data_IF_461925413928
#
_entry.id   IF_461925413928
#
_cell.length_a   1.000
_cell.length_b   1.000
_cell.length_c   1.000
_cell.angle_alpha   90.00
_cell.angle_beta   90.00
_cell.angle_gamma   90.00
#
_symmetry.space_group_name_H-M   'P 1'
#
loop_
_entity.id
_entity.type
_entity.pdbx_description
1 polymer ?
#
# COMPACT_ATOMS: atom_id res chain seq x y z
N UNK A 1 -10.32 17.58 3.62
CA UNK A 1 -10.37 15.79 2.55
C UNK A 1 -9.25 14.90 3.27
N UNK A 2 -9.30 13.46 2.96
CA UNK A 2 -8.63 12.22 3.35
C UNK A 2 -8.28 12.05 2.09
N UNK A 3 -6.82 11.61 2.59
CA UNK A 3 -5.70 10.96 1.09
C UNK A 3 -5.54 9.75 1.23
N UNK A 4 -5.17 8.88 0.38
CA UNK A 4 -4.66 7.96 1.02
C UNK A 4 -3.24 7.23 0.05
N UNK A 5 -1.89 6.95 0.36
CA UNK A 5 -1.13 7.03 -0.21
C UNK A 5 -0.74 5.64 -0.37
N UNK A 6 -0.43 4.72 -1.31
CA UNK A 6 -0.20 3.42 -0.87
C UNK A 6 1.21 3.36 -2.07
N UNK A 7 2.27 2.39 -1.45
CA UNK A 7 3.26 2.02 -1.85
C UNK A 7 2.87 0.50 -2.28
N UNK A 8 2.65 1.05 -3.73
CA UNK A 8 2.35 -0.07 -4.60
C UNK A 8 2.96 -1.28 -4.00
N UNK A 9 3.61 -1.05 -5.09
CA UNK A 9 5.10 -2.10 -4.82
C UNK A 9 4.92 -3.01 -3.82
N UNK A 10 5.36 -2.26 -2.41
CA UNK A 10 4.80 -3.18 -1.12
C UNK A 10 3.79 -3.62 -1.02
N UNK A 11 2.64 -3.17 -1.11
CA UNK A 11 1.47 -3.90 -1.27
C UNK A 11 1.57 -5.18 -2.07
N UNK A 12 2.04 -5.02 -3.12
CA UNK A 12 1.76 -6.38 -4.24
C UNK A 12 2.35 -7.45 -3.90
N UNK A 13 3.65 -6.84 -3.51
CA UNK A 13 4.74 -8.00 -2.79
C UNK A 13 4.04 -9.01 -1.63
N UNK A 14 3.33 -8.24 -0.81
CA UNK A 14 3.11 -8.55 0.36
C UNK A 14 1.71 -8.97 0.21
N UNK A 15 0.62 -8.87 -0.18
CA UNK A 15 -0.77 -9.67 -1.32
C UNK A 15 -0.14 -11.26 -1.98
N UNK A 16 1.04 -11.13 -2.55
CA UNK A 16 1.32 -12.09 -3.24
C UNK A 16 1.48 -13.16 -2.75
N UNK A 17 2.43 -12.90 -1.13
CA UNK A 17 3.72 -13.79 -0.09
C UNK A 17 1.80 -14.23 0.47
N UNK A 18 0.66 -13.23 0.57
CA UNK A 18 -0.41 -14.19 1.63
C UNK A 18 -1.24 -14.85 0.54
N UNK A 19 -1.72 -14.63 -0.78
CA UNK A 19 -2.50 -15.06 -1.41
C UNK A 19 -2.34 -15.90 -2.63
N UNK A 20 -1.03 -15.55 -3.46
CA UNK A 20 -0.43 -15.86 -4.26
C UNK A 20 -0.27 -17.34 -4.84
N UNK A 21 0.47 -17.73 -5.71
CA UNK A 21 -0.13 -17.18 -6.81
C UNK A 21 -0.90 -16.98 -7.73
N UNK A 22 -1.79 -17.93 -7.18
CA UNK A 22 -3.30 -17.89 -8.30
C UNK A 22 -4.41 -17.57 -7.76
N UNK A 23 -4.22 -16.50 -6.49
CA UNK A 23 -4.95 -15.37 -6.25
C UNK A 23 -4.51 -14.17 -5.70
N UNK A 24 -5.70 -12.85 -5.61
CA UNK A 24 -4.90 -11.65 -5.64
C UNK A 24 -6.37 -10.87 -4.68
N UNK A 25 -5.74 -10.22 -3.59
CA UNK A 25 -6.60 -9.10 -2.82
C UNK A 25 -7.35 -8.07 -3.72
N UNK A 26 -8.76 -8.03 -4.57
CA UNK A 26 -9.34 -7.22 -5.44
C UNK A 26 -9.55 -5.81 -4.31
N UNK A 27 -8.81 -5.34 -5.55
CA UNK A 27 -8.47 -3.92 -4.74
C UNK A 27 -9.34 -2.85 -4.39
N UNK A 28 -10.66 -2.71 -5.24
CA UNK A 28 -11.73 -1.91 -5.03
C UNK A 28 -12.58 -2.21 -3.96
N UNK A 29 -12.39 -3.85 -3.70
CA UNK A 29 -12.74 -4.37 -2.57
C UNK A 29 -12.15 -4.46 -1.03
N UNK A 30 -10.95 -3.93 -1.40
CA UNK A 30 -9.96 -3.67 -0.09
C UNK A 30 -10.21 -2.27 0.36
N UNK A 31 -10.53 -0.95 -0.28
CA UNK A 31 -10.71 -0.12 -0.53
C UNK A 31 -12.12 0.60 0.38
N UNK A 32 -13.12 -0.46 -0.34
CA UNK A 32 -14.46 -0.39 0.38
C UNK A 32 -14.31 -0.84 1.82
N UNK A 33 -13.49 -2.13 2.04
CA UNK A 33 -13.21 -3.02 3.47
C UNK A 33 -12.64 -1.77 4.58
N UNK A 34 -11.73 -1.03 3.86
CA UNK A 34 -11.20 -0.63 4.70
C UNK A 34 -11.79 1.22 5.04
N UNK A 35 -12.28 1.33 4.46
CA UNK A 35 -13.30 2.65 4.60
C UNK A 35 -14.34 2.22 5.90
N UNK A 36 -14.98 1.50 5.50
CA UNK A 36 -15.86 0.54 6.32
C UNK A 36 -15.33 0.83 7.54
N UNK A 37 -14.48 0.00 7.97
CA UNK A 37 -13.81 -0.42 9.00
C UNK A 37 -13.12 1.01 10.09
N UNK A 38 -12.66 1.63 8.98
CA UNK A 38 -12.17 3.07 9.26
C UNK A 38 -13.12 4.34 9.74
N UNK A 39 -14.23 3.99 9.28
CA UNK A 39 -15.20 4.91 9.25
C UNK A 39 -14.94 6.26 8.78
N UNK A 40 -14.03 6.36 7.53
CA UNK A 40 -14.30 7.26 6.46
C UNK A 40 -14.40 7.16 5.08
N UNK A 41 -13.93 8.06 4.27
CA UNK A 41 -14.19 8.07 2.90
C UNK A 41 -12.70 8.81 2.34
N UNK A 42 -11.70 8.06 1.66
CA UNK A 42 -11.05 8.07 0.23
C UNK A 42 -11.39 9.15 -0.14
N UNK A 43 -11.18 10.67 -0.11
CA UNK A 43 -11.12 11.49 -1.22
C UNK A 43 -10.68 11.53 -2.71
N UNK A 44 -9.49 11.34 -2.59
CA UNK A 44 -8.34 10.64 -3.51
C UNK A 44 -7.18 9.66 -2.71
N UNK A 45 -6.88 8.35 -3.93
CA UNK A 45 -6.01 7.32 -3.75
C UNK A 45 -5.14 7.56 -4.53
N UNK A 46 -3.78 7.66 -4.12
CA UNK A 46 -2.42 7.85 -5.06
C UNK A 46 -1.94 6.17 -4.88
N UNK A 47 -1.23 5.74 -5.69
CA UNK A 47 -0.88 4.61 -6.05
C UNK A 47 0.57 4.38 -6.71
N UNK A 48 1.65 4.11 -5.81
CA UNK A 48 2.91 4.25 -6.91
C UNK A 48 3.40 3.19 -6.71
N UNK A 49 3.92 2.27 -8.27
CA UNK A 49 4.80 1.30 -8.42
C UNK A 49 4.75 1.23 -9.66
N UNK A 50 5.67 0.40 -9.94
CA UNK A 50 7.01 -0.12 -10.98
C UNK A 50 6.41 -1.61 -11.61
N UNK A 51 6.23 -1.93 -12.69
CA UNK A 51 6.07 -3.04 -13.31
C UNK A 51 7.31 -3.81 -12.95
N UNK A 52 6.91 -5.03 -12.83
CA UNK A 52 8.28 -6.15 -12.67
C UNK A 52 8.58 -6.56 -14.11
N UNK A 53 9.95 -6.80 -14.70
CA UNK A 53 10.36 -6.46 -15.79
C UNK A 53 10.45 -8.24 -16.43
N UNK A 54 9.86 -7.98 -17.63
CA UNK A 54 9.73 -9.59 -18.46
C UNK A 54 10.94 -10.31 -18.80
N UNK A 55 11.37 -11.45 -18.28
CA UNK A 55 12.57 -11.76 -19.10
C UNK A 55 12.46 -12.66 -20.16
N UNK A 56 13.20 -12.80 -21.08
CA UNK A 56 13.18 -13.06 -22.42
C UNK A 56 12.64 -14.75 -22.59
N UNK A 57 12.95 -15.59 -21.49
CA UNK A 57 12.34 -17.01 -20.97
C UNK A 57 12.22 -16.62 -19.57
N UNK A 58 10.82 -16.72 -18.97
CA UNK A 58 10.40 -16.33 -17.84
C UNK A 58 9.98 -18.23 -17.46
N UNK A 59 10.71 -18.33 -15.89
CA UNK A 59 10.48 -19.48 -15.24
C UNK A 59 9.04 -19.72 -15.29
N UNK A 60 8.50 -21.10 -14.52
CA UNK A 60 6.84 -20.58 -14.67
C UNK A 60 6.29 -19.92 -13.44
N UNK A 61 6.83 -19.71 -12.27
CA UNK A 61 7.31 -19.27 -11.05
C UNK A 61 7.24 -18.07 -11.45
N UNK A 62 8.05 -17.12 -12.39
CA UNK A 62 8.28 -15.66 -12.83
C UNK A 62 6.86 -15.59 -13.78
N UNK A 63 6.42 -16.31 -14.33
CA UNK A 63 5.13 -16.26 -15.31
C UNK A 63 3.60 -16.17 -14.48
N UNK A 64 3.86 -17.04 -13.53
CA UNK A 64 2.62 -16.97 -12.06
C UNK A 64 2.95 -15.33 -11.58
N UNK A 65 4.18 -14.85 -11.16
CA UNK A 65 3.94 -13.57 -10.40
C UNK A 65 3.81 -12.60 -11.30
N UNK A 66 4.15 -12.55 -12.44
CA UNK A 66 3.60 -11.68 -13.39
C UNK A 66 2.37 -11.37 -14.24
N UNK A 67 1.34 -12.72 -14.02
CA UNK A 67 0.23 -12.62 -14.37
C UNK A 67 -0.74 -11.97 -13.26
N UNK A 68 -0.14 -12.52 -11.86
CA UNK A 68 -0.89 -12.54 -10.39
C UNK A 68 -0.42 -10.53 -10.75
N UNK A 69 0.41 -10.18 -11.00
CA UNK A 69 0.57 -8.26 -10.71
C UNK A 69 -0.30 -8.05 -11.84
N UNK A 70 -0.10 -8.06 -13.10
CA UNK A 70 -1.09 -7.96 -14.10
C UNK A 70 -2.66 -7.51 -13.79
N UNK A 71 -3.00 -8.87 -13.08
CA UNK A 71 -4.44 -9.05 -13.02
C UNK A 71 -4.51 -8.13 -11.37
N UNK A 72 -3.86 -8.07 -10.33
CA UNK A 72 -3.91 -7.38 -9.19
C UNK A 72 -4.18 -5.69 -9.68
N UNK A 73 -3.11 -4.95 -10.44
CA UNK A 73 -2.95 -3.48 -10.83
C UNK A 73 -4.09 -3.95 -11.91
N UNK A 74 -4.25 -4.57 -12.69
CA UNK A 74 -5.75 -4.24 -13.32
C UNK A 74 -7.07 -3.69 -11.93
N UNK A 75 -7.03 -4.84 -11.14
CA UNK A 75 -8.14 -4.48 -10.41
C UNK A 75 -7.63 -2.92 -9.38
N UNK A 76 -6.77 -2.59 -9.18
CA UNK A 76 -6.55 -1.17 -8.73
C UNK A 76 -6.93 -0.17 -9.53
N UNK A 77 -6.78 -0.16 -11.14
CA UNK A 77 -7.13 1.03 -11.64
C UNK A 77 -8.78 0.72 -11.84
N UNK A 78 -9.32 0.21 -11.45
CA UNK A 78 -11.02 -0.56 -11.34
C UNK A 78 -11.45 0.67 -10.02
N UNK A 79 -10.55 1.15 -9.65
CA UNK A 79 -11.18 2.20 -8.50
C UNK A 79 -10.85 3.57 -9.17
N UNK A 80 -12.02 4.29 -9.25
CA UNK A 80 -12.57 5.67 -9.93
C UNK A 80 -11.81 6.80 -9.74
N UNK A 81 -11.63 6.44 -8.08
CA UNK A 81 -10.76 7.43 -7.42
C UNK A 81 -9.31 7.65 -7.22
N UNK A 82 -8.75 6.13 -8.16
CA UNK A 82 -6.95 6.23 -8.06
C UNK A 82 -6.31 7.37 -8.92
N UNK A 83 -5.22 7.82 -8.74
CA UNK A 83 -4.20 8.12 -9.36
C UNK A 83 -2.93 7.37 -9.37
N UNK A 84 -2.76 6.72 -10.50
CA UNK A 84 -1.65 5.83 -10.27
C UNK A 84 -0.69 6.33 -11.38
N UNK A 85 0.43 6.54 -10.25
CA UNK A 85 1.42 6.83 -10.64
C UNK A 85 2.65 5.45 -11.09
N UNK A 86 2.95 5.36 -12.23
CA UNK A 86 3.81 4.34 -12.93
C UNK A 86 5.40 4.69 -13.24
N UNK A 87 6.52 4.33 -12.15
CA UNK A 87 7.71 4.35 -11.94
C UNK A 87 8.32 3.38 -12.95
N UNK A 88 9.47 3.36 -13.30
CA UNK A 88 10.42 2.88 -14.17
C UNK A 88 11.15 2.13 -13.25
N UNK A 89 12.01 0.44 -14.26
CA UNK A 89 12.52 0.30 -13.49
C UNK A 89 13.75 0.43 -14.56
N UNK A 90 15.00 0.91 -13.82
CA UNK A 90 16.87 1.05 -14.69
C UNK A 90 16.80 -0.53 -15.27
N UNK A 91 17.18 -0.35 -16.99
CA UNK A 91 17.44 -1.43 -17.91
C UNK A 91 18.74 -1.80 -17.14
N UNK A 92 19.86 -1.43 -16.78
CA UNK A 92 21.41 -1.84 -16.22
C UNK A 92 20.93 -2.29 -14.85
N UNK A 93 20.45 -2.12 -13.96
CA UNK A 93 20.59 -2.43 -12.36
C UNK A 93 19.31 -3.33 -12.27
N UNK A 94 17.69 -3.44 -13.08
CA UNK A 94 16.48 -3.92 -12.46
C UNK A 94 15.99 -3.41 -11.72
N UNK A 95 16.80 -2.26 -11.03
CA UNK A 95 15.95 -1.61 -9.84
C UNK A 95 15.26 -0.43 -10.09
N UNK A 96 13.94 -0.85 -8.80
CA UNK A 96 12.86 0.65 -9.15
C UNK A 96 13.25 1.48 -9.06
N UNK A 97 12.84 2.49 -9.28
CA UNK A 97 13.38 3.95 -9.48
C UNK A 97 12.07 5.32 -9.42
N UNK A 98 12.13 6.00 -8.61
CA UNK A 98 11.54 7.52 -8.39
C UNK A 98 10.32 6.82 -7.85
N UNK A 99 9.69 6.21 -7.43
CA UNK A 99 8.56 4.99 -6.55
C UNK A 99 8.27 5.76 -5.29
N UNK A 100 8.73 6.07 -4.82
CA UNK A 100 9.64 5.98 -3.08
C UNK A 100 10.27 7.79 -3.12
N UNK A 101 10.65 8.07 -3.76
CA UNK A 101 10.25 9.80 -4.22
C UNK A 101 9.49 10.19 -4.26
N UNK A 102 8.84 9.98 -5.60
CA UNK A 102 7.51 10.21 -5.64
C UNK A 102 6.47 10.29 -4.73
N UNK A 103 6.38 9.42 -4.37
CA UNK A 103 5.61 8.91 -2.82
C UNK A 103 5.60 9.85 -1.85
N UNK A 104 6.95 10.22 -1.31
CA UNK A 104 7.81 11.03 -0.50
C UNK A 104 7.51 12.91 -0.82
N UNK A 105 7.47 13.06 -2.21
CA UNK A 105 7.34 14.34 -2.45
C UNK A 105 5.79 14.42 -2.77
N UNK A 106 5.16 14.32 -3.02
CA UNK A 106 3.49 13.61 -3.17
C UNK A 106 3.23 13.86 -1.78
N UNK A 107 3.32 13.48 -0.93
CA UNK A 107 2.73 13.08 0.43
C UNK A 107 3.05 14.53 1.31
N UNK A 108 4.55 15.12 1.61
CA UNK A 108 5.03 16.03 1.97
C UNK A 108 4.25 16.86 1.17
N UNK A 109 4.42 17.39 0.04
CA UNK A 109 3.94 18.69 -0.77
C UNK A 109 2.84 18.86 -0.58
N UNK A 110 1.85 17.85 -1.40
CA UNK A 110 0.51 18.08 -1.37
C UNK A 110 0.23 18.29 -0.04
N UNK A 111 0.46 18.17 1.33
CA UNK A 111 0.07 18.24 3.10
C UNK A 111 0.61 19.72 3.44
N UNK A 112 1.69 20.48 2.74
CA UNK A 112 2.42 21.46 2.67
C UNK A 112 1.44 22.28 2.16
N UNK A 113 0.83 22.23 0.82
CA UNK A 113 -0.18 22.66 0.22
C UNK A 113 -1.54 22.69 0.47
N UNK A 114 -1.76 22.30 1.78
CA UNK A 114 -3.54 22.13 2.43
C UNK A 114 -3.94 21.29 1.53
N UNK A 115 -4.26 20.04 0.26
CA UNK A 115 -4.49 20.03 -0.54
C UNK A 115 -5.32 18.48 0.48
N UNK A 116 -4.76 18.04 1.49
CA UNK A 116 -5.85 17.06 2.45
C UNK A 116 -5.40 17.85 4.10
N UNK A 117 -6.04 17.29 4.81
CA UNK A 117 -6.21 17.71 6.27
C UNK A 117 -6.14 16.20 7.28
N UNK A 118 -6.38 14.73 6.31
CA UNK A 118 -5.82 13.88 6.57
C UNK A 118 -5.78 13.00 5.74
N UNK A 119 -4.38 12.19 6.42
CA UNK A 119 -3.68 10.69 5.47
C UNK A 119 -3.20 9.97 5.49
N UNK A 120 -3.75 8.94 5.32
CA UNK A 120 -2.89 7.72 5.30
C UNK A 120 -1.89 7.29 4.35
N UNK A 121 -0.98 6.51 4.81
CA UNK A 121 -0.08 6.23 3.94
C UNK A 121 -0.33 4.59 4.44
N UNK A 122 -0.25 3.88 3.50
CA UNK A 122 0.07 2.14 3.31
C UNK A 122 1.46 1.95 2.77
N UNK A 123 2.44 1.34 3.74
CA UNK A 123 3.42 1.24 3.46
C UNK A 123 3.76 0.04 4.83
N UNK A 124 4.49 -0.54 4.54
CA UNK A 124 5.42 -1.01 5.63
C UNK A 124 7.07 -0.82 5.60
N UNK A 125 7.41 -0.26 4.48
CA UNK A 125 8.76 0.23 4.28
C UNK A 125 9.11 1.83 5.40
N UNK A 126 9.97 2.02 5.81
CA UNK A 126 11.00 2.67 6.91
C UNK A 126 11.55 3.86 6.60
N UNK A 127 12.01 3.91 4.76
CA UNK A 127 12.15 4.99 4.00
C UNK A 127 11.38 6.02 3.96
N UNK A 128 10.04 5.85 4.35
CA UNK A 128 9.03 6.67 4.11
C UNK A 128 9.46 7.89 6.03
N UNK A 129 10.14 7.26 7.29
CA UNK A 129 9.63 7.72 7.81
C UNK A 129 10.18 9.50 8.14
N UNK A 130 11.09 9.99 6.96
CA UNK A 130 11.67 11.10 7.20
C UNK A 130 10.65 11.71 6.84
N UNK A 131 10.50 11.39 5.76
CA UNK A 131 8.59 12.32 4.79
C UNK A 131 7.82 12.34 6.01
N UNK A 132 7.47 11.63 6.61
CA UNK A 132 6.24 11.19 8.04
C UNK A 132 6.75 12.44 8.83
N UNK A 133 8.10 12.23 9.09
CA UNK A 133 8.49 13.33 10.35
C UNK A 133 8.62 14.89 10.08
N UNK A 134 9.02 14.96 8.40
CA UNK A 134 9.22 16.72 8.08
C UNK A 134 7.82 17.09 7.70
N UNK A 135 6.81 15.98 8.08
CA UNK A 135 4.99 16.63 7.18
C UNK A 135 4.76 17.01 9.01
N UNK A 136 4.64 16.23 9.51
CA UNK A 136 4.48 16.41 10.93
C UNK A 136 5.13 17.67 12.06
N UNK A 137 6.14 17.72 11.61
CA UNK A 137 7.19 18.83 12.10
C UNK A 137 6.28 20.33 11.20
N UNK A 138 6.21 20.55 10.10
CA UNK A 138 5.61 21.51 9.22
C UNK A 138 4.48 21.80 9.19
N UNK A 139 3.44 20.82 8.99
CA UNK A 139 2.28 20.81 9.56
C UNK A 139 1.42 19.63 10.64
N UNK A 140 1.56 20.35 11.65
CA UNK A 140 1.57 19.11 13.06
C UNK A 140 -0.28 19.29 12.98
N UNK A 141 -0.87 19.89 12.54
CA UNK A 141 -2.28 20.02 12.58
C UNK A 141 -2.87 18.62 11.54
N UNK A 142 -2.07 18.18 10.40
CA UNK A 142 -2.57 17.16 9.60
C UNK A 142 -2.51 15.81 10.59
N UNK A 143 -3.52 15.39 10.39
CA UNK A 143 -3.73 13.86 11.11
C UNK A 143 -3.13 12.89 9.69
N UNK A 144 -1.95 12.43 10.35
CA UNK A 144 -1.48 10.83 9.65
C UNK A 144 -1.32 9.59 10.15
N UNK A 145 -2.17 8.76 9.47
CA UNK A 145 -1.85 7.72 9.77
C UNK A 145 -0.98 6.18 9.04
N UNK A 146 -1.07 5.36 9.47
CA UNK A 146 0.28 4.43 8.38
C UNK A 146 -1.04 2.86 8.34
N UNK A 147 -0.83 2.45 7.22
CA UNK A 147 -1.35 1.10 7.04
C UNK A 147 -0.15 0.29 6.32
N UNK A 148 -0.39 -0.87 7.28
CA UNK A 148 0.41 -1.95 7.13
C UNK A 148 -0.20 -2.85 7.05
N UNK A 149 0.53 -3.98 5.58
CA UNK A 149 0.37 -5.27 5.62
C UNK A 149 0.64 -6.24 6.35
N UNK A 150 -0.01 -7.16 7.38
CA UNK A 150 0.30 -8.04 8.40
C UNK A 150 1.86 -8.80 8.26
N UNK A 151 1.99 -9.00 6.92
CA UNK A 151 3.68 -9.89 7.06
C UNK A 151 4.33 -8.62 6.07
N UNK A 152 4.54 -7.34 6.30
CA UNK A 152 5.17 -6.21 5.91
C UNK A 152 5.76 -5.70 7.17
N UNK A 153 5.53 -6.07 8.27
CA UNK A 153 6.26 -4.87 9.80
C UNK A 153 7.62 -5.11 9.49
N UNK A 154 8.14 -4.20 9.04
CA UNK A 154 9.64 -4.40 9.08
C UNK A 154 10.39 -3.71 10.19
N UNK A 155 9.67 -2.65 10.32
CA UNK A 155 10.45 -1.66 11.34
C UNK A 155 9.50 -1.00 12.51
N UNK A 156 9.89 -0.84 13.28
CA UNK A 156 9.00 -0.58 14.70
C UNK A 156 9.15 0.89 14.85
N UNK A 157 10.25 1.69 14.35
CA UNK A 157 9.68 3.20 14.59
C UNK A 157 8.35 3.83 13.48
N UNK A 158 7.98 2.97 12.34
CA UNK A 158 6.46 3.16 12.11
C UNK A 158 5.39 3.65 13.26
N UNK A 159 5.50 2.83 14.02
CA UNK A 159 4.51 2.98 15.24
C UNK A 159 4.31 3.95 16.13
N UNK A 160 5.19 4.80 15.85
CA UNK A 160 5.59 6.56 16.33
C UNK A 160 4.22 7.53 16.35
N UNK A 161 3.58 6.94 14.81
CA UNK A 161 2.19 7.43 14.22
C UNK A 161 1.01 6.50 14.40
N UNK A 162 -0.13 6.72 14.83
CA UNK A 162 -1.43 5.81 14.99
C UNK A 162 -0.89 4.87 13.41
N UNK A 163 -1.25 3.51 13.63
CA UNK A 163 -0.92 2.76 13.05
C UNK A 163 -1.81 1.35 13.29
N UNK A 164 -2.20 1.16 11.59
CA UNK A 164 -3.22 0.13 11.44
C UNK A 164 -2.94 -0.90 10.91
N UNK A 165 -2.93 -2.37 11.24
CA UNK A 165 -2.69 -3.57 10.53
C UNK A 165 -3.65 -4.25 9.79
N UNK A 166 -3.23 -4.32 8.75
CA UNK A 166 -4.18 -5.34 7.67
C UNK A 166 -4.22 -6.51 7.97
N UNK A 167 -4.55 -7.34 8.12
CA UNK A 167 -4.96 -9.05 8.38
C UNK A 167 -5.61 -9.32 7.61
N UNK A 168 -5.09 -10.03 6.46
CA UNK A 168 -5.94 -11.04 5.61
C UNK A 168 -6.20 -12.60 6.26
N UNK A 169 -5.36 -13.30 6.91
CA UNK A 169 -5.32 -14.18 7.61
C UNK A 169 -5.96 -13.98 9.61
N UNK A 170 -6.49 -14.74 10.61
CA UNK A 170 -6.08 -14.86 11.94
C UNK A 170 -4.59 -14.45 11.92
N UNK A 171 -4.09 -13.43 12.44
CA UNK A 171 -2.71 -13.06 13.29
C UNK A 171 -2.69 -12.89 14.45
N UNK A 172 -2.03 -14.07 14.43
CA UNK A 172 -1.51 -13.80 16.20
C UNK A 172 -0.21 -12.94 16.53
N UNK A 173 -0.48 -11.59 16.49
CA UNK A 173 0.88 -10.95 16.37
C UNK A 173 0.59 -10.54 18.05
N UNK A 174 1.18 -11.05 18.43
CA UNK A 174 1.93 -10.58 20.39
C UNK A 174 2.80 -9.48 20.00
N UNK A 175 2.38 -8.38 20.80
CA UNK A 175 3.25 -7.23 20.96
C UNK A 175 3.31 -6.57 19.85
N UNK A 176 2.46 -5.51 19.42
CA UNK A 176 2.10 -4.58 19.35
C UNK A 176 2.20 -3.43 19.84
N UNK A 177 2.46 -2.31 19.51
CA UNK A 177 2.55 -0.77 20.13
C UNK A 177 1.23 -0.38 20.24
N UNK A 178 0.59 0.36 21.56
CA UNK A 178 -0.27 0.34 22.24
C UNK A 178 -1.72 1.60 21.39
N UNK A 179 -1.31 1.92 19.96
CA UNK A 179 -1.51 2.64 19.44
C UNK A 179 -2.31 2.04 18.07
N UNK A 180 -2.00 0.56 17.92
CA UNK A 180 -1.78 -0.12 16.93
C UNK A 180 -3.40 -0.24 16.70
N UNK A 181 -4.22 -0.37 16.05
CA UNK A 181 -5.37 -1.09 15.72
C UNK A 181 -5.04 -2.58 14.12
N UNK A 182 -6.04 -3.21 14.76
CA UNK A 182 -6.19 -4.00 13.56
C UNK A 182 -7.64 -4.10 12.86
N UNK A 183 -7.20 -4.35 11.50
CA UNK A 183 -8.12 -4.38 10.34
C UNK A 183 -8.23 -5.94 9.98
N UNK A 184 -9.43 -6.63 10.37
CA UNK A 184 -9.14 -7.82 10.50
C UNK A 184 -10.53 -8.39 8.79
N UNK A 185 -9.57 -8.22 7.44
CA UNK A 185 -10.47 -8.28 6.55
C UNK A 185 -10.56 -10.08 6.23
N UNK A 186 -10.75 -10.93 7.17
CA UNK A 186 -11.20 -12.22 7.17
C UNK A 186 -12.64 -12.79 6.55
N UNK A 187 -13.44 -11.92 6.69
CA UNK A 187 -14.51 -12.34 6.22
C UNK A 187 -14.88 -12.01 5.01
N UNK A 188 -14.32 -11.07 3.79
CA UNK A 188 -14.67 -10.32 2.35
C UNK A 188 -13.95 -11.69 2.44
N UNK A 189 -14.93 -12.85 2.02
CA UNK A 189 -14.72 -13.85 0.93
C UNK A 189 -14.13 -13.65 -0.58
N UNK A 190 -14.54 -12.37 -0.96
CA UNK A 190 -14.43 -11.78 -2.46
C UNK A 190 -13.42 -11.09 -2.18
N UNK A 191 -11.95 -10.81 -1.41
CA UNK A 191 -10.71 -10.31 -1.19
C UNK A 191 -10.09 -10.84 -2.41
N UNK A 192 -10.11 -12.01 -2.42
CA UNK A 192 -9.11 -13.04 -3.46
C UNK A 192 -9.86 -13.90 -4.22
N UNK A 193 -10.39 -13.54 -6.18
CA UNK A 193 -10.51 -13.89 -6.64
C UNK A 193 -9.69 -15.00 -6.93
N UNK A 194 -9.81 -16.33 -7.74
CA UNK A 194 -8.86 -17.45 -8.20
C UNK A 194 -8.94 -16.15 -9.61
N UNK A 195 -7.62 -16.49 -9.78
CA UNK A 195 -6.98 -16.73 -11.62
C UNK A 195 -7.26 -17.76 -12.05
N UNK A 196 -8.60 -17.26 -13.06
CA UNK A 196 -8.90 -18.50 -14.42
C UNK A 196 -7.67 -19.08 -15.14
#
# INVERSE_FOLDING_TARGET
MTYLFIDGSNLYASQYDLVGPRRFVHFPTLIASLEKKLLIKFGVIYFYASYSPRPSNPTKEQKDFLNNEYYFYKSVKEEKRITFFKGYRSKTSGKEKEVDVKLSVDLVGYGLLNKYNKAFLMTGDADFLQACHFLKTHKPSISLALLCMQNKIMYKGLFQYPSYIICINKCSIKNVARKTKYIDLKKTADLCPRLS
#
